data_IF_186184603037
#
_entry.id   IF_186184603037
#
_cell.length_a   1.000
_cell.length_b   1.000
_cell.length_c   1.000
_cell.angle_alpha   90.00
_cell.angle_beta   90.00
_cell.angle_gamma   90.00
#
_symmetry.space_group_name_H-M   'P 1'
#
loop_
_entity.id
_entity.type
_entity.pdbx_description
1 polymer ?
#
# COMPACT_ATOMS: atom_id res chain seq x y z
N UNK A 1 -11.07 25.28 3.99
CA UNK A 1 -10.08 25.00 2.73
C UNK A 1 -10.34 23.87 2.06
N UNK A 2 -10.41 23.10 2.69
CA UNK A 2 -10.86 21.82 1.73
C UNK A 2 -12.10 21.56 1.78
N UNK A 3 -13.05 21.72 2.30
CA UNK A 3 -14.47 21.33 1.65
C UNK A 3 -14.27 22.62 0.61
N UNK A 4 -13.89 23.99 0.45
CA UNK A 4 -14.08 24.24 -0.63
C UNK A 4 -13.97 24.16 -1.63
N UNK A 5 -12.52 23.65 -1.64
CA UNK A 5 -11.90 22.75 -2.53
C UNK A 5 -12.51 21.81 -3.44
N UNK A 6 -13.05 20.73 -2.53
CA UNK A 6 -13.77 19.84 -2.71
C UNK A 6 -14.58 20.31 -3.59
N UNK A 7 -15.48 21.51 -2.84
CA UNK A 7 -16.84 22.04 -3.62
C UNK A 7 -18.20 21.27 -2.64
N UNK A 8 -18.02 20.48 -1.37
CA UNK A 8 -19.09 19.88 -0.82
C UNK A 8 -18.85 19.78 0.63
N UNK A 9 -19.36 20.11 1.73
CA UNK A 9 -19.27 19.63 2.81
C UNK A 9 -19.04 18.35 3.22
N UNK A 10 -17.74 18.13 4.24
CA UNK A 10 -17.37 16.81 4.38
C UNK A 10 -17.48 16.19 5.61
N UNK A 11 -17.99 17.48 6.28
CA UNK A 11 -18.32 17.19 7.82
C UNK A 11 -19.45 17.99 8.24
N UNK A 12 -20.59 17.27 9.07
CA UNK A 12 -21.68 17.90 9.72
C UNK A 12 -21.67 18.13 11.25
N UNK A 13 -22.22 19.10 11.70
CA UNK A 13 -22.47 19.52 12.86
C UNK A 13 -23.78 19.01 13.42
N UNK A 14 -23.94 18.26 14.40
CA UNK A 14 -25.05 18.11 15.26
C UNK A 14 -24.79 17.97 17.05
N UNK A 15 -25.97 18.06 17.69
CA UNK A 15 -25.82 17.99 18.54
C UNK A 15 -25.01 16.87 19.50
N UNK A 16 -24.85 15.85 19.01
CA UNK A 16 -23.47 14.66 19.30
C UNK A 16 -22.61 15.19 18.63
N UNK A 17 -22.26 16.04 18.29
CA UNK A 17 -20.73 15.89 17.36
C UNK A 17 -20.60 16.50 16.54
N UNK A 18 -18.95 16.31 15.90
CA UNK A 18 -18.88 16.09 14.51
C UNK A 18 -18.87 15.22 13.69
N UNK A 19 -19.39 14.46 12.59
CA UNK A 19 -19.97 13.38 11.72
C UNK A 19 -18.93 14.05 10.49
N UNK A 20 -18.66 12.94 9.39
CA UNK A 20 -19.01 12.43 8.19
C UNK A 20 -19.99 12.62 7.25
N UNK A 21 -20.11 13.66 6.56
CA UNK A 21 -21.28 13.09 6.05
C UNK A 21 -20.87 12.42 4.76
N UNK A 22 -21.57 11.64 3.56
CA UNK A 22 -21.50 10.65 2.83
C UNK A 22 -20.62 11.37 1.87
N UNK A 23 -20.31 12.41 1.45
CA UNK A 23 -19.04 13.06 0.89
C UNK A 23 -17.94 12.73 1.59
N UNK A 24 -17.94 13.45 2.44
CA UNK A 24 -16.99 12.93 3.53
C UNK A 24 -16.51 11.61 4.09
N UNK A 25 -17.18 10.54 4.12
CA UNK A 25 -16.87 9.18 4.44
C UNK A 25 -16.50 8.50 2.91
N UNK A 26 -16.97 9.24 1.69
CA UNK A 26 -16.28 8.79 0.05
C UNK A 26 -14.88 9.01 -0.05
N UNK A 27 -14.79 10.89 0.59
CA UNK A 27 -13.24 11.65 0.30
C UNK A 27 -12.17 11.00 1.33
N UNK A 28 -12.74 10.38 2.76
CA UNK A 28 -12.16 9.79 3.72
C UNK A 28 -11.33 8.28 3.13
N UNK A 29 -11.94 7.89 2.78
CA UNK A 29 -11.76 6.55 2.25
C UNK A 29 -10.67 6.67 1.08
N UNK A 30 -10.74 7.27 -0.04
CA UNK A 30 -9.65 8.16 -0.83
C UNK A 30 -8.63 9.11 0.04
N UNK A 31 -8.76 9.78 0.72
CA UNK A 31 -7.68 10.18 1.22
C UNK A 31 -6.54 9.58 2.46
N UNK A 32 -7.07 8.13 2.40
CA UNK A 32 -6.42 7.32 3.78
C UNK A 32 -5.59 6.24 2.21
N UNK A 33 -5.86 6.15 1.46
CA UNK A 33 -4.99 5.54 0.54
C UNK A 33 -4.20 6.58 0.32
N UNK A 34 -4.83 7.55 -0.62
CA UNK A 34 -3.36 8.50 -1.26
C UNK A 34 -2.25 8.67 0.04
N UNK A 35 -2.84 9.24 1.13
CA UNK A 35 -1.45 9.36 2.07
C UNK A 35 -0.75 7.98 2.38
N UNK A 36 -1.13 6.48 2.69
CA UNK A 36 -0.52 5.43 2.78
C UNK A 36 0.74 5.59 1.52
N UNK A 37 -0.35 5.86 0.29
CA UNK A 37 0.76 5.64 -1.30
C UNK A 37 1.66 6.76 -0.62
N UNK A 38 1.50 8.22 -0.42
CA UNK A 38 2.45 8.91 -0.18
C UNK A 38 3.69 8.61 0.31
N UNK A 39 3.28 8.21 1.73
CA UNK A 39 4.24 7.34 2.82
C UNK A 39 5.59 6.47 2.15
N UNK A 40 4.64 5.30 1.38
CA UNK A 40 5.61 4.56 1.22
C UNK A 40 6.40 4.75 -0.28
N UNK A 41 5.52 5.96 -0.85
CA UNK A 41 6.58 6.62 -2.63
C UNK A 41 7.70 7.45 -1.71
N UNK A 42 7.34 8.18 -0.78
CA UNK A 42 8.88 8.61 0.41
C UNK A 42 9.83 7.47 0.86
N UNK A 43 9.52 6.40 1.11
CA UNK A 43 10.14 5.59 1.72
C UNK A 43 11.00 4.78 0.60
N UNK A 44 10.58 4.47 -0.63
CA UNK A 44 11.01 4.36 -1.98
C UNK A 44 12.21 4.97 -2.91
N UNK A 45 11.70 6.05 -2.62
CA UNK A 45 12.54 7.07 -2.69
C UNK A 45 13.56 7.68 -2.23
N UNK A 46 13.70 7.10 -0.56
CA UNK A 46 14.56 7.22 0.02
C UNK A 46 16.06 6.47 0.03
N UNK A 47 15.22 5.48 -0.13
CA UNK A 47 15.75 3.51 -0.34
C UNK A 47 16.26 4.10 -1.51
N UNK A 48 16.21 3.98 -3.14
CA UNK A 48 16.46 4.24 -4.34
C UNK A 48 17.61 5.14 -4.02
N UNK A 49 18.01 6.57 -3.20
CA UNK A 49 19.13 7.31 -3.40
C UNK A 49 20.28 6.40 -2.82
N UNK A 50 20.04 5.72 -1.28
CA UNK A 50 20.81 5.51 -0.69
C UNK A 50 21.71 3.54 -1.32
N UNK A 51 20.70 3.17 -2.15
CA UNK A 51 20.95 1.60 -2.57
C UNK A 51 20.88 1.41 -3.88
N UNK A 52 20.72 2.57 -4.76
CA UNK A 52 20.81 1.99 -6.11
C UNK A 52 20.20 0.78 -7.00
N UNK A 53 19.33 0.25 -5.63
CA UNK A 53 18.25 -1.15 -6.32
C UNK A 53 16.85 -0.51 -5.81
N UNK A 54 16.03 -0.89 -6.94
CA UNK A 54 14.73 -0.74 -6.42
C UNK A 54 14.48 -1.78 -5.55
N UNK A 55 13.52 -1.11 -4.55
CA UNK A 55 12.89 -2.37 -3.61
C UNK A 55 11.72 -3.26 -4.19
N UNK A 56 12.01 -4.63 -4.43
CA UNK A 56 10.21 -4.84 -4.39
C UNK A 56 9.88 -6.07 -3.52
N UNK A 57 8.75 -5.50 -3.46
CA UNK A 57 7.89 -6.10 -2.28
C UNK A 57 7.02 -7.33 -2.67
N UNK A 58 7.24 -8.73 -2.33
CA UNK A 58 6.61 -9.67 -2.09
C UNK A 58 5.14 -10.01 -1.01
N UNK A 59 3.79 -10.31 -0.94
CA UNK A 59 3.28 -10.71 0.11
C UNK A 59 3.01 -11.56 -0.33
N UNK A 60 2.90 -12.84 0.81
CA UNK A 60 2.73 -13.97 0.10
C UNK A 60 1.39 -14.55 1.55
N UNK A 61 0.80 -16.04 1.30
CA UNK A 61 0.15 -17.19 2.58
C UNK A 61 1.06 -17.63 2.77
N UNK A 62 1.41 -18.16 3.86
CA UNK A 62 2.49 -19.33 4.26
C UNK A 62 2.45 -20.64 3.52
N UNK A 63 0.95 -21.17 2.91
CA UNK A 63 0.70 -22.01 2.36
C UNK A 63 1.47 -22.19 0.67
N UNK A 64 1.87 -21.24 0.13
CA UNK A 64 2.60 -21.18 -1.28
C UNK A 64 3.96 -21.52 -1.27
N UNK A 65 4.58 -21.15 0.40
CA UNK A 65 6.27 -22.03 0.40
C UNK A 65 6.30 -23.00 -0.35
N UNK A 66 5.95 -23.93 -0.02
CA UNK A 66 6.04 -24.88 -1.15
C UNK A 66 5.87 -24.94 -2.86
N UNK A 67 5.54 -23.66 -2.91
CA UNK A 67 4.93 -23.79 -5.13
C UNK A 67 6.33 -22.70 -5.27
N UNK A 68 5.80 -21.87 -6.44
CA UNK A 68 6.48 -21.74 -7.01
C UNK A 68 7.64 -19.85 -6.82
N UNK A 69 6.88 -19.79 -5.06
CA UNK A 69 7.52 -18.33 -4.85
C UNK A 69 8.90 -18.85 -4.37
N UNK A 70 9.58 -19.78 -4.14
CA UNK A 70 10.78 -19.91 -3.72
C UNK A 70 11.73 -19.77 -4.63
N UNK A 71 11.67 -20.49 -5.75
CA UNK A 71 11.94 -20.29 -7.53
C UNK A 71 11.64 -18.71 -7.88
N UNK A 72 10.79 -18.11 -7.73
CA UNK A 72 10.88 -16.90 -7.93
C UNK A 72 11.81 -16.06 -7.14
N UNK A 73 11.68 -16.32 -5.96
CA UNK A 73 12.63 -16.15 -5.07
C UNK A 73 13.98 -15.65 -5.33
N UNK A 74 14.67 -16.66 -5.60
CA UNK A 74 15.93 -17.29 -6.10
C UNK A 74 16.33 -16.76 -7.42
N UNK A 75 15.51 -16.24 -8.58
CA UNK A 75 15.72 -15.51 -9.90
C UNK A 75 15.78 -13.83 -9.19
N UNK A 76 15.13 -13.31 -8.72
CA UNK A 76 14.88 -12.20 -8.62
C UNK A 76 16.41 -11.63 -7.75
N UNK A 77 17.01 -12.59 -6.65
CA UNK A 77 17.85 -11.94 -5.81
C UNK A 77 18.97 -12.02 -6.95
N UNK A 78 19.37 -12.80 -8.06
CA UNK A 78 20.52 -12.53 -9.09
C UNK A 78 20.32 -10.89 -9.50
N UNK A 79 18.81 -10.17 -10.21
CA UNK A 79 18.79 -9.45 -10.24
C UNK A 79 19.88 -7.89 -9.64
N UNK A 80 21.11 -7.48 -10.24
CA UNK A 80 21.48 -6.64 -9.07
C UNK A 80 21.03 -5.44 -9.15
N UNK A 81 19.95 -4.89 -9.86
CA UNK A 81 18.75 -3.53 -9.51
C UNK A 81 18.06 -4.17 -8.63
N UNK A 82 17.76 -5.41 -7.79
CA UNK A 82 16.52 -5.56 -7.33
C UNK A 82 16.61 -5.56 -5.56
N UNK A 83 16.14 -5.25 -4.94
CA UNK A 83 15.98 -5.48 -3.32
C UNK A 83 14.86 -5.63 -3.04
N UNK A 84 14.95 -7.23 -2.47
CA UNK A 84 13.68 -7.93 -1.90
C UNK A 84 13.23 -7.48 -0.73
N UNK A 85 11.31 -7.45 -0.65
CA UNK A 85 11.10 -7.71 0.84
C UNK A 85 9.95 -8.65 0.74
N UNK A 86 10.07 -9.39 1.55
CA UNK A 86 9.16 -10.56 1.66
C UNK A 86 8.35 -10.12 3.03
N UNK A 87 6.51 -10.50 2.75
CA UNK A 87 6.06 -9.79 3.79
C UNK A 87 4.60 -10.95 4.03
N UNK A 88 4.50 -11.55 4.94
CA UNK A 88 3.34 -12.81 5.29
C UNK A 88 2.03 -12.03 5.61
N UNK A 89 1.16 -12.14 4.74
CA UNK A 89 0.17 -11.25 4.76
C UNK A 89 -1.15 -12.41 3.90
N UNK A 90 -2.45 -12.27 4.61
CA UNK A 90 -3.43 -12.79 4.23
C UNK A 90 -4.04 -12.16 2.79
N UNK A 91 -4.74 -12.61 1.97
CA UNK A 91 -5.20 -12.29 0.66
C UNK A 91 -6.29 -10.79 0.71
N UNK A 92 -6.67 -10.60 1.75
CA UNK A 92 -7.13 -9.32 2.18
C UNK A 92 -5.88 -8.20 2.72
N UNK A 93 -5.02 -8.70 3.15
CA UNK A 93 -4.44 -7.94 3.47
C UNK A 93 -2.88 -7.24 2.49
N UNK A 94 -2.66 -8.87 1.50
CA UNK A 94 -2.57 -8.36 0.08
C UNK A 94 -2.74 -7.44 -1.26
N UNK A 95 -3.86 -7.15 -0.94
CA UNK A 95 -4.84 -6.66 -1.48
C UNK A 95 -5.19 -5.23 -1.09
N UNK A 96 -5.19 -4.99 -0.07
CA UNK A 96 -4.52 -3.25 0.62
C UNK A 96 -3.30 -3.12 0.45
N UNK A 97 -2.27 -3.78 0.81
CA UNK A 97 -0.77 -3.85 0.54
C UNK A 97 -0.77 -3.31 -1.32
N UNK A 98 -1.14 -3.86 -1.68
CA UNK A 98 -1.36 -3.48 -3.69
C UNK A 98 -1.83 -2.10 -3.64
N UNK A 99 -2.55 -1.97 -3.46
CA UNK A 99 -3.56 -0.47 -3.40
C UNK A 99 -2.70 0.70 -2.73
N UNK A 100 -2.34 0.21 -1.83
CA UNK A 100 -1.31 1.11 -1.08
C UNK A 100 0.48 1.00 -1.62
N UNK A 101 0.67 0.34 -2.59
CA UNK A 101 2.35 -0.09 -2.90
C UNK A 101 2.53 -0.66 -2.36
N UNK A 102 2.40 -0.94 -1.37
CA UNK A 102 3.83 -1.59 -0.12
C UNK A 102 3.84 -2.71 -0.62
N UNK A 103 3.97 -3.68 -1.47
CA UNK A 103 3.84 -4.87 -1.90
C UNK A 103 3.74 -4.63 -4.07
N UNK A 104 4.56 -4.76 -4.28
CA UNK A 104 4.22 -5.05 -5.86
C UNK A 104 3.72 -6.61 -5.94
N UNK A 105 3.70 -7.39 -5.62
CA UNK A 105 3.31 -8.89 -5.81
C UNK A 105 2.41 -9.01 -4.89
N UNK A 106 1.24 -10.12 -5.25
CA UNK A 106 0.54 -11.13 -3.98
C UNK A 106 1.11 -12.54 -4.37
N UNK A 107 1.35 -13.32 -3.18
CA UNK A 107 0.97 -15.03 -3.47
C UNK A 107 0.41 -15.34 -2.61
N UNK A 108 -1.29 -15.87 -3.40
CA UNK A 108 -2.11 -16.33 -2.59
C UNK A 108 -2.71 -17.48 -3.43
N UNK A 109 -3.74 -18.22 -3.09
CA UNK A 109 -4.68 -19.53 -3.83
C UNK A 109 -5.79 -18.57 -4.33
#
# INVERSE_FOLDING_TARGET
QLEQEVGTELFERNSRGLQLTPSGIFFQQHAIQILEKVEVTIEATRHMARNKRQLFGIGFVPSVFYGQLPMLVRDLRQMDNVELSLAELTTVQQIQALKAGRIDMGFGR
#
